data_IF_531683758369
#
_entry.id   IF_531683758369
#
_cell.length_a   1.000
_cell.length_b   1.000
_cell.length_c   1.000
_cell.angle_alpha   90.00
_cell.angle_beta   90.00
_cell.angle_gamma   90.00
#
_symmetry.space_group_name_H-M   'P 1'
#
loop_
_entity.id
_entity.type
_entity.pdbx_description
1 polymer ?
#
# COMPACT_ATOMS: atom_id res chain seq x y z
N UNK A 1 14.17 11.94 17.38
CA UNK A 1 13.54 11.08 16.61
C UNK A 1 12.10 10.13 17.27
N UNK A 2 11.38 10.41 16.88
CA UNK A 2 10.50 9.20 17.65
C UNK A 2 10.42 8.19 16.64
N UNK A 3 10.76 6.92 17.74
CA UNK A 3 11.47 5.41 17.00
C UNK A 3 9.76 5.00 16.90
N UNK A 4 9.91 3.88 15.50
CA UNK A 4 9.34 2.95 15.01
C UNK A 4 9.10 2.05 15.89
N UNK A 5 8.03 1.17 16.23
CA UNK A 5 7.80 -0.16 17.31
C UNK A 5 7.55 -1.13 16.15
N UNK A 6 7.95 -2.37 16.27
CA UNK A 6 7.01 -2.90 15.67
C UNK A 6 5.93 -3.97 16.52
N UNK A 7 4.80 -4.04 15.94
CA UNK A 7 3.89 -4.94 16.80
C UNK A 7 2.95 -5.94 16.10
N UNK A 8 2.58 -6.93 17.06
CA UNK A 8 1.44 -7.90 15.86
C UNK A 8 0.28 -7.41 16.84
N UNK A 9 -0.61 -8.43 15.98
CA UNK A 9 -1.89 -8.45 16.27
C UNK A 9 -2.83 -10.14 15.43
N UNK A 10 -3.74 -10.32 16.21
CA UNK A 10 -4.73 -11.07 15.59
C UNK A 10 -5.97 -10.73 14.87
N UNK A 11 -5.91 -10.65 13.87
CA UNK A 11 -7.01 -10.15 12.89
C UNK A 11 -8.09 -11.14 12.27
N UNK A 12 -8.95 -11.33 12.19
CA UNK A 12 -9.47 -12.57 11.33
C UNK A 12 -8.84 -13.99 11.68
N UNK A 13 -8.23 -14.18 12.55
CA UNK A 13 -7.81 -15.21 13.09
C UNK A 13 -6.19 -15.57 12.57
N UNK A 14 -5.83 -14.19 11.85
CA UNK A 14 -4.13 -14.58 10.99
C UNK A 14 -3.37 -13.42 11.52
N UNK A 15 -2.40 -13.74 12.40
CA UNK A 15 -1.35 -12.59 12.83
C UNK A 15 -0.75 -11.66 11.67
N UNK A 16 -1.31 -10.45 12.16
CA UNK A 16 -0.60 -9.50 11.51
C UNK A 16 0.08 -8.17 12.06
N UNK A 17 1.44 -8.16 11.48
CA UNK A 17 2.25 -7.34 11.96
C UNK A 17 2.08 -5.89 11.55
N UNK A 18 2.25 -4.87 11.90
CA UNK A 18 2.52 -3.64 11.37
C UNK A 18 3.27 -2.54 12.66
N UNK A 19 3.97 -1.78 11.87
CA UNK A 19 4.72 -0.63 12.61
C UNK A 19 3.83 0.53 12.85
N UNK A 20 4.18 0.70 13.81
CA UNK A 20 3.97 2.17 14.52
C UNK A 20 5.01 3.29 15.39
N UNK A 21 4.23 4.73 14.36
CA UNK A 21 5.50 5.75 14.54
C UNK A 21 4.54 7.17 15.50
N UNK A 22 5.22 7.63 16.03
CA UNK A 22 4.17 8.81 16.64
C UNK A 22 3.21 8.29 17.97
N UNK A 23 3.59 7.12 18.32
CA UNK A 23 2.14 6.49 19.61
C UNK A 23 1.96 7.24 20.25
N UNK A 24 2.12 9.09 20.62
CA UNK A 24 1.14 9.79 21.16
C UNK A 24 0.45 10.64 20.78
N UNK A 25 0.37 10.84 19.77
CA UNK A 25 -0.51 11.31 19.30
C UNK A 25 -1.83 10.84 19.19
N UNK A 26 -3.32 11.55 19.14
CA UNK A 26 -4.58 11.47 18.72
C UNK A 26 -5.43 10.90 17.58
N UNK A 27 -4.65 11.82 16.96
CA UNK A 27 -4.98 11.63 15.23
C UNK A 27 -4.50 10.53 14.73
N UNK A 28 -5.12 9.50 13.78
CA UNK A 28 -4.12 8.45 12.89
C UNK A 28 -4.64 8.28 11.83
N UNK A 29 -2.77 8.11 11.40
CA UNK A 29 -2.85 7.46 10.41
C UNK A 29 -2.77 6.08 9.20
N UNK A 30 -3.21 5.35 8.75
CA UNK A 30 -3.25 4.23 8.54
C UNK A 30 -2.72 4.52 7.06
N UNK A 31 -1.17 3.90 7.03
CA UNK A 31 -0.01 3.85 5.36
C UNK A 31 0.02 2.71 5.33
N UNK A 32 -0.83 2.10 4.22
CA UNK A 32 -0.87 0.67 3.65
C UNK A 32 -0.11 0.62 2.07
N UNK A 33 0.92 -0.39 1.86
CA UNK A 33 1.51 -0.88 1.32
C UNK A 33 1.53 -1.39 -0.25
N UNK A 34 1.79 -1.26 -1.27
CA UNK A 34 1.24 -2.13 -2.58
C UNK A 34 1.29 -3.70 -2.17
N UNK A 35 1.25 -4.33 -3.81
CA UNK A 35 0.76 -5.92 -3.45
C UNK A 35 2.19 -6.49 -2.75
N UNK A 36 3.48 -6.48 -3.64
CA UNK A 36 4.73 -7.42 -3.60
C UNK A 36 5.11 -6.58 -2.26
N UNK A 37 5.05 -5.65 -1.56
CA UNK A 37 5.34 -4.98 -0.80
C UNK A 37 5.23 -5.20 0.67
N UNK A 38 5.74 -4.44 1.68
CA UNK A 38 5.54 -4.61 3.42
C UNK A 38 5.10 -2.75 4.01
N UNK A 39 4.82 -3.03 4.56
CA UNK A 39 4.32 -1.48 5.85
C UNK A 39 5.91 -0.75 5.77
N UNK A 40 6.91 -1.35 5.68
CA UNK A 40 8.13 -0.51 5.38
C UNK A 40 8.44 0.07 4.50
N UNK A 41 7.75 0.53 3.66
CA UNK A 41 7.63 1.05 2.31
C UNK A 41 7.56 2.48 2.62
N UNK A 42 6.56 2.81 3.69
CA UNK A 42 5.92 4.09 4.61
C UNK A 42 6.82 4.76 5.31
N UNK A 43 7.74 3.84 5.73
CA UNK A 43 8.88 4.69 6.24
C UNK A 43 9.18 5.94 6.23
N UNK A 44 9.58 6.56 5.33
CA UNK A 44 9.97 7.68 5.20
C UNK A 44 8.55 8.89 5.11
N UNK A 45 7.54 8.65 4.73
CA UNK A 45 6.68 9.24 4.59
C UNK A 45 6.03 9.01 6.26
N UNK A 46 6.07 8.00 6.69
CA UNK A 46 5.24 7.93 8.38
C UNK A 46 6.35 8.49 9.34
N UNK A 47 8.08 8.36 8.89
CA UNK A 47 8.45 9.44 9.58
C UNK A 47 8.68 10.82 9.87
N UNK A 48 7.81 11.52 8.32
CA UNK A 48 7.47 12.57 8.36
C UNK A 48 5.92 12.71 9.35
N UNK A 49 5.17 12.24 8.99
CA UNK A 49 3.59 12.34 9.05
C UNK A 49 3.81 12.10 11.12
N UNK A 50 4.49 11.39 11.62
CA UNK A 50 4.61 11.17 13.04
C UNK A 50 4.76 12.65 13.94
N UNK A 51 5.51 13.43 13.08
CA UNK A 51 5.36 14.76 13.80
C UNK A 51 4.29 15.08 14.30
N UNK A 52 3.10 14.54 13.74
CA UNK A 52 1.71 15.08 13.72
C UNK A 52 0.74 14.41 14.03
N UNK A 53 1.08 13.37 13.54
CA UNK A 53 -0.25 12.13 14.16
C UNK A 53 0.32 10.68 14.21
N UNK A 54 -0.28 9.88 14.89
CA UNK A 54 0.06 8.39 15.00
C UNK A 54 -0.59 7.73 13.80
N UNK A 55 0.86 7.33 13.29
CA UNK A 55 0.72 6.28 12.02
C UNK A 55 0.88 4.92 12.26
N UNK A 56 -0.09 4.29 11.48
CA UNK A 56 -0.24 2.49 11.50
C UNK A 56 0.36 2.02 10.28
N UNK A 57 1.56 1.10 9.99
CA UNK A 57 1.84 0.87 8.64
C UNK A 57 1.91 -0.70 8.80
N UNK A 58 0.77 -1.28 8.47
CA UNK A 58 0.75 -2.85 8.62
C UNK A 58 1.60 -3.75 7.29
N UNK A 59 1.85 -4.41 7.67
CA UNK A 59 2.10 -5.62 6.26
C UNK A 59 0.68 -6.66 6.60
N UNK A 60 0.53 -6.36 4.88
CA UNK A 60 -0.30 -7.04 4.46
C UNK A 60 -1.19 -8.82 4.83
N UNK A 61 -1.60 -9.55 5.26
CA UNK A 61 -1.45 -11.00 5.28
C UNK A 61 -0.38 -11.66 4.03
N UNK A 62 0.18 -12.62 4.38
CA UNK A 62 1.32 -12.91 3.10
C UNK A 62 2.33 -12.22 2.80
N UNK A 63 2.16 -11.18 3.60
CA UNK A 63 3.67 -9.95 3.09
C UNK A 63 4.41 -9.46 4.65
N UNK A 64 5.90 -9.24 3.99
CA UNK A 64 6.30 -8.99 5.73
C UNK A 64 6.68 -10.19 6.61
N UNK A 65 5.81 -9.59 7.83
CA UNK A 65 6.24 -10.61 8.89
C UNK A 65 4.52 -10.68 9.41
N UNK A 66 3.77 -10.58 8.61
CA UNK A 66 2.19 -11.09 8.63
C UNK A 66 2.60 -12.56 8.71
N UNK A 67 1.57 -13.20 9.00
CA UNK A 67 1.25 -14.80 8.23
C UNK A 67 1.04 -15.02 7.17
N UNK A 68 1.69 -15.74 6.63
CA UNK A 68 0.90 -16.41 5.20
C UNK A 68 -0.20 -17.09 5.43
N UNK A 69 -1.36 -17.03 4.60
CA UNK A 69 -2.36 -17.41 4.28
C UNK A 69 -2.31 -18.78 3.94
N UNK A 70 -3.29 -19.52 5.19
CA UNK A 70 -3.33 -21.14 4.96
C UNK A 70 -4.34 -20.97 3.83
N UNK A 71 -5.52 -20.27 3.48
CA UNK A 71 -6.87 -20.61 2.75
C UNK A 71 -6.35 -19.28 1.82
N UNK A 72 -5.21 -19.33 0.93
CA UNK A 72 -4.92 -17.99 -0.51
C UNK A 72 -5.92 -17.69 -1.33
N UNK A 73 -6.93 -18.72 -1.67
CA UNK A 73 -7.68 -18.84 -2.68
C UNK A 73 -9.15 -18.04 -1.74
N UNK A 74 -9.45 -18.00 -0.50
CA UNK A 74 -10.33 -16.91 -0.19
C UNK A 74 -9.88 -15.95 0.57
N UNK A 75 -8.27 -15.90 1.03
CA UNK A 75 -7.97 -14.15 2.17
C UNK A 75 -6.95 -13.16 1.03
N UNK A 76 -6.84 -13.81 -0.14
CA UNK A 76 -6.01 -13.27 -0.94
C UNK A 76 -6.81 -12.17 -1.48
N UNK A 77 -7.51 -11.51 -1.05
CA UNK A 77 -8.73 -10.78 -1.67
C UNK A 77 -9.17 -9.45 -0.90
N UNK A 78 -9.81 -8.29 -2.00
CA UNK A 78 -9.78 -6.98 -1.17
C UNK A 78 -10.84 -7.50 -0.17
N UNK A 79 -12.06 -8.21 -0.22
CA UNK A 79 -12.90 -8.25 0.64
C UNK A 79 -12.12 -9.01 1.87
N UNK A 80 -11.16 -9.38 1.86
CA UNK A 80 -10.94 -10.35 3.34
C UNK A 80 -9.73 -9.27 3.91
N UNK A 81 -9.02 -8.45 2.85
CA UNK A 81 -8.13 -7.51 3.33
C UNK A 81 -9.12 -6.13 4.11
N UNK A 82 -10.02 -6.22 3.40
CA UNK A 82 -11.08 -4.85 4.42
C UNK A 82 -11.68 -5.31 5.36
N UNK A 83 -11.66 -6.58 5.86
CA UNK A 83 -12.03 -7.14 7.36
C UNK A 83 -10.76 -7.16 8.00
N UNK A 84 -9.50 -7.51 7.72
CA UNK A 84 -8.14 -7.23 8.52
C UNK A 84 -7.93 -5.98 8.82
N UNK A 85 -8.59 -4.77 8.13
CA UNK A 85 -8.60 -3.58 8.08
C UNK A 85 -9.45 -3.33 9.16
N UNK A 86 -10.72 -3.42 9.09
CA UNK A 86 -11.62 -3.25 10.56
C UNK A 86 -10.87 -3.32 11.68
N UNK A 87 -10.57 -5.26 12.09
CA UNK A 87 -10.35 -5.62 13.03
C UNK A 87 -9.09 -5.04 13.59
N UNK A 88 -8.25 -4.66 12.48
CA UNK A 88 -6.99 -3.93 12.94
C UNK A 88 -7.66 -2.64 14.11
N UNK A 89 -8.37 -1.92 13.34
CA UNK A 89 -8.54 -0.65 13.61
C UNK A 89 -9.63 -0.74 14.76
N UNK A 90 -9.99 -1.89 15.07
CA UNK A 90 -11.03 -2.37 16.54
C UNK A 90 -10.09 -2.34 17.54
N UNK A 91 -9.27 -3.45 17.32
CA UNK A 91 -8.65 -3.49 18.42
C UNK A 91 -7.38 -2.42 18.84
N UNK A 92 -7.11 -1.38 18.03
CA UNK A 92 -6.09 -0.37 18.44
C UNK A 92 -7.10 1.00 18.82
N UNK A 93 -8.28 0.18 18.96
CA UNK A 93 -9.12 1.12 19.65
C UNK A 93 -9.49 2.72 18.76
N UNK A 94 -9.35 2.62 17.67
CA UNK A 94 -9.25 3.36 16.39
C UNK A 94 -10.42 3.51 16.13
N UNK A 95 -11.42 4.71 16.18
CA UNK A 95 -12.70 5.14 16.14
C UNK A 95 -12.77 5.82 14.50
N UNK A 96 -11.95 6.58 14.32
CA UNK A 96 -11.63 7.37 12.83
C UNK A 96 -10.13 7.44 12.66
N UNK A 97 -9.65 7.56 11.33
CA UNK A 97 -8.31 7.44 10.80
C UNK A 97 -8.53 8.46 9.48
N UNK A 98 -7.14 9.14 8.83
CA UNK A 98 -6.87 8.93 7.78
C UNK A 98 -6.34 8.27 7.01
N UNK A 99 -6.62 7.64 5.60
CA UNK A 99 -5.91 6.45 5.00
C UNK A 99 -5.07 7.32 3.81
N UNK A 100 -3.90 6.28 3.63
CA UNK A 100 -2.84 6.89 2.82
C UNK A 100 -2.56 5.19 2.55
N UNK A 101 -2.90 5.01 1.15
CA UNK A 101 -2.56 3.40 0.39
C UNK A 101 -2.10 3.65 -1.01
N UNK A 102 -0.79 2.96 -0.95
CA UNK A 102 -0.26 2.68 -2.19
C UNK A 102 -0.56 1.44 -3.38
N UNK A 103 -0.91 1.56 -4.67
CA UNK A 103 -1.41 0.18 -5.07
C UNK A 103 -2.25 -0.12 -4.21
N UNK A 104 -2.14 -1.62 -3.71
CA UNK A 104 -3.34 -2.66 -3.30
C UNK A 104 -3.58 -1.35 -2.09
N UNK A 105 -2.60 -1.15 -1.65
CA UNK A 105 -2.81 -0.49 -0.14
C UNK A 105 -3.93 0.97 -0.05
N UNK A 106 -4.09 1.03 -1.49
CA UNK A 106 -5.68 2.29 -1.97
C UNK A 106 -6.81 1.67 -2.38
N UNK A 107 -6.76 0.78 -3.21
CA UNK A 107 -7.97 -0.28 -3.20
C UNK A 107 -8.68 -0.74 -2.28
N UNK A 108 -7.15 -1.16 -1.37
CA UNK A 108 -8.06 -1.55 0.08
C UNK A 108 -8.69 -0.22 1.28
N UNK A 109 -8.12 0.96 0.86
CA UNK A 109 -8.49 1.82 1.72
C UNK A 109 -9.99 2.34 0.41
N UNK A 110 -10.16 2.57 -0.66
CA UNK A 110 -11.01 2.75 -1.65
C UNK A 110 -12.30 1.68 -1.12
N UNK A 111 -12.16 0.44 -0.94
CA UNK A 111 -13.33 -0.56 -0.73
C UNK A 111 -13.86 -0.02 0.72
N UNK A 112 -12.89 0.08 2.05
CA UNK A 112 -13.11 0.08 2.67
C UNK A 112 -14.23 1.60 3.46
N UNK A 113 -13.36 2.43 2.63
CA UNK A 113 -14.00 4.03 2.56
C UNK A 113 -16.10 3.83 1.80
N UNK A 114 -16.13 2.98 1.35
CA UNK A 114 -16.97 2.71 0.87
C UNK A 114 -17.77 1.95 1.21
N UNK A 115 -17.35 0.66 1.92
CA UNK A 115 -17.67 -0.84 2.65
C UNK A 115 -17.98 -0.64 4.17
N UNK A 116 -17.03 -1.17 5.02
CA UNK A 116 -17.62 -1.50 6.13
C UNK A 116 -16.66 -0.52 7.06
N UNK A 117 -15.93 0.27 6.63
CA UNK A 117 -15.06 1.67 7.37
C UNK A 117 -15.62 3.05 6.82
N UNK A 118 -17.04 3.01 6.25
CA UNK A 118 -17.69 4.47 6.03
C UNK A 118 -17.93 5.00 7.05
N UNK A 119 -17.91 6.21 6.66
CA UNK A 119 -17.59 7.41 8.62
C UNK A 119 -16.36 7.37 9.36
N UNK A 120 -15.44 6.68 9.13
CA UNK A 120 -14.20 6.26 9.80
C UNK A 120 -13.25 6.58 8.97
N UNK A 121 -13.05 6.44 7.77
CA UNK A 121 -11.91 6.81 7.22
C UNK A 121 -12.17 8.48 6.69
N UNK A 122 -11.73 9.14 7.27
CA UNK A 122 -12.25 11.00 7.29
C UNK A 122 -11.77 11.58 5.95
N UNK A 123 -10.54 10.87 5.27
CA UNK A 123 -9.89 11.27 4.20
C UNK A 123 -9.20 10.03 3.10
N UNK A 124 -9.05 10.33 2.01
CA UNK A 124 -8.25 8.96 1.75
C UNK A 124 -7.32 9.66 0.46
N UNK A 125 -5.63 8.96 0.41
CA UNK A 125 -5.26 9.36 -0.65
C UNK A 125 -4.64 8.49 -1.30
N UNK A 126 -4.37 7.95 -2.38
CA UNK A 126 -4.50 6.77 -3.20
C UNK A 126 -3.06 7.57 -3.75
N UNK A 127 -2.45 6.54 -3.92
CA UNK A 127 -0.87 6.92 -4.41
C UNK A 127 -0.41 5.69 -5.41
N UNK A 128 -1.35 6.34 -6.90
CA UNK A 128 -1.43 5.51 -7.86
C UNK A 128 -2.00 4.29 -7.98
N UNK A 129 -3.48 4.66 -7.83
CA UNK A 129 -4.31 3.80 -7.83
C UNK A 129 -5.56 4.24 -7.86
N UNK A 130 -6.48 3.71 -8.85
CA UNK A 130 -7.81 3.91 -8.94
C UNK A 130 -8.82 3.16 -9.26
N UNK A 131 -10.05 3.16 -9.37
CA UNK A 131 -11.15 2.20 -9.52
C UNK A 131 -11.31 0.88 -10.29
N UNK A 132 -10.22 1.06 -11.41
CA UNK A 132 -9.81 0.66 -12.59
C UNK A 132 -8.77 0.56 -12.75
N UNK A 133 -7.48 -0.62 -12.64
CA UNK A 133 -6.43 -1.10 -13.25
C UNK A 133 -6.54 -1.25 -14.94
N UNK A 134 -5.28 -1.20 -15.37
CA UNK A 134 -5.02 -1.23 -16.90
C UNK A 134 -4.69 -2.46 -17.24
N UNK A 135 -4.95 -3.29 -18.03
CA UNK A 135 -5.28 -4.83 -17.72
C UNK A 135 -3.36 -5.54 -18.66
N UNK A 136 -2.92 -4.52 -19.66
CA UNK A 136 -1.84 -5.15 -19.35
C UNK A 136 -0.89 -5.49 -18.29
N UNK A 137 -0.78 -3.73 -17.60
CA UNK A 137 -0.67 -3.56 -15.93
C UNK A 137 -0.10 -5.00 -14.99
N UNK A 138 -1.87 -5.17 -15.21
CA UNK A 138 -2.09 -6.54 -14.41
C UNK A 138 -1.31 -7.81 -14.49
N UNK A 139 -0.74 -7.84 -16.37
CA UNK A 139 -0.77 -8.97 -16.93
C UNK A 139 0.64 -8.83 -16.58
N UNK A 140 1.03 -8.32 -16.64
CA UNK A 140 2.77 -7.74 -16.43
C UNK A 140 3.17 -8.28 -14.65
N UNK A 141 2.31 -7.62 -13.74
CA UNK A 141 2.50 -7.77 -12.70
C UNK A 141 2.11 -9.46 -12.12
N UNK A 142 1.28 -10.12 -12.79
CA UNK A 142 0.88 -11.59 -13.08
C UNK A 142 2.38 -12.53 -13.45
N UNK A 143 3.01 -11.60 -14.27
CA UNK A 143 3.94 -12.79 -14.85
C UNK A 143 5.03 -12.90 -14.19
N UNK A 144 5.86 -11.66 -12.87
CA UNK A 144 6.75 -12.21 -11.80
C UNK A 144 6.27 -12.37 -10.69
N UNK A 145 5.02 -11.80 -9.97
CA UNK A 145 4.66 -11.70 -8.98
C UNK A 145 4.62 -13.60 -8.04
N UNK A 146 4.06 -14.19 -9.13
CA UNK A 146 3.74 -15.60 -8.32
C UNK A 146 5.09 -16.64 -8.75
N UNK A 147 6.73 -15.45 -8.63
CA UNK A 147 7.46 -16.91 -9.01
C UNK A 147 8.34 -15.57 -8.48
N UNK A 148 8.69 -15.10 -6.87
CA UNK A 148 9.68 -14.54 -6.90
C UNK A 148 11.39 -15.46 -7.02
N UNK A 149 11.95 -14.53 -7.53
CA UNK A 149 13.20 -15.09 -7.38
C UNK A 149 14.03 -15.55 -6.47
N UNK A 150 14.96 -15.45 -6.50
CA UNK A 150 16.18 -16.52 -5.52
C UNK A 150 17.58 -15.96 -5.72
N UNK A 151 18.20 -15.33 -5.40
CA UNK A 151 19.55 -14.41 -5.35
C UNK A 151 20.64 -15.38 -4.11
N UNK A 152 21.97 -15.61 -4.69
CA UNK A 152 22.75 -15.68 -3.67
C UNK A 152 23.14 -14.83 -2.51
N UNK A 153 23.25 -13.18 -2.74
CA UNK A 153 23.21 -12.23 -2.32
C UNK A 153 22.82 -11.50 -1.91
N UNK A 154 22.35 -10.26 -1.00
CA UNK A 154 21.95 -9.10 -0.40
C UNK A 154 21.78 -7.98 -1.91
N UNK A 155 23.25 -8.17 -2.26
CA UNK A 155 23.23 -7.03 -3.68
C UNK A 155 22.38 -7.30 -4.87
N UNK A 156 22.88 -8.36 -4.95
CA UNK A 156 22.12 -9.51 -6.13
C UNK A 156 20.37 -8.75 -6.08
N UNK A 157 20.11 -9.11 -4.96
CA UNK A 157 18.64 -8.53 -4.89
C UNK A 157 17.95 -7.08 -4.82
N UNK A 158 19.27 -6.33 -4.10
CA UNK A 158 19.02 -4.55 -4.27
C UNK A 158 18.99 -4.70 -5.99
N UNK A 159 20.20 -5.20 -6.67
CA UNK A 159 20.04 -5.27 -7.90
C UNK A 159 18.79 -5.34 -8.67
N UNK A 160 18.16 -6.40 -8.32
CA UNK A 160 16.71 -6.64 -9.01
C UNK A 160 15.82 -5.97 -8.90
N UNK A 161 15.64 -5.55 -7.27
CA UNK A 161 15.07 -4.46 -6.74
C UNK A 161 15.14 -2.74 -8.03
N UNK A 162 16.07 -2.57 -7.76
CA UNK A 162 16.23 -1.31 -8.59
C UNK A 162 16.42 -1.38 -9.95
N UNK A 163 15.97 -2.49 -10.58
CA UNK A 163 15.27 -2.60 -11.84
C UNK A 163 13.81 -2.84 -11.69
N UNK A 164 13.27 -3.89 -10.69
CA UNK A 164 11.97 -3.74 -11.05
C UNK A 164 10.84 -2.43 -10.40
N UNK A 165 11.67 -2.11 -9.28
CA UNK A 165 11.30 -0.53 -8.82
C UNK A 165 11.36 0.39 -8.95
N UNK A 166 12.23 0.60 -10.11
CA UNK A 166 13.34 2.05 -11.22
C UNK A 166 12.06 3.33 -11.09
N UNK A 167 10.74 2.81 -11.58
CA UNK A 167 9.41 3.24 -11.98
C UNK A 167 8.86 4.21 -10.12
N UNK A 168 9.79 3.96 -9.40
CA UNK A 168 9.31 4.62 -8.51
C UNK A 168 9.74 5.99 -8.20
N UNK A 169 10.74 5.90 -8.73
CA UNK A 169 11.40 7.59 -9.05
C UNK A 169 12.63 7.42 -8.47
N UNK A 170 13.53 8.72 -8.44
CA UNK A 170 14.69 8.52 -7.62
C UNK A 170 14.63 8.63 -6.04
N UNK A 171 15.75 7.12 -5.84
CA UNK A 171 15.90 6.91 -4.09
C UNK A 171 17.30 6.89 -3.85
N UNK A 172 17.58 7.48 -2.89
CA UNK A 172 19.02 7.17 -2.67
C UNK A 172 19.66 5.73 -2.16
N UNK A 173 20.96 5.43 -2.36
CA UNK A 173 21.60 3.88 -2.05
C UNK A 173 20.88 4.09 -0.94
N UNK A 174 20.78 4.61 0.27
CA UNK A 174 20.24 4.39 1.88
C UNK A 174 19.06 3.66 1.86
N UNK A 175 18.64 3.96 0.84
CA UNK A 175 16.62 3.61 0.64
C UNK A 175 16.95 2.42 -0.10
N UNK A 176 17.38 2.57 -0.94
CA UNK A 176 17.51 0.79 -1.75
C UNK A 176 18.17 0.19 -0.71
N UNK A 177 18.82 0.12 0.41
CA UNK A 177 19.41 -1.21 1.03
C UNK A 177 18.18 -1.22 2.43
N UNK A 178 17.39 0.18 2.45
CA UNK A 178 16.71 -0.25 3.81
C UNK A 178 15.22 -1.08 2.46
N UNK A 179 14.94 -0.65 1.79
CA UNK A 179 14.24 -0.86 0.92
C UNK A 179 14.30 -2.56 0.95
N UNK A 180 15.35 -3.39 0.49
CA UNK A 180 16.20 -4.50 -0.21
C UNK A 180 16.23 -5.43 1.64
N UNK A 181 16.55 -4.37 2.73
CA UNK A 181 16.34 -5.65 3.96
C UNK A 181 15.27 -5.39 4.57
N UNK A 182 14.67 -4.47 4.53
CA UNK A 182 12.92 -5.01 4.95
C UNK A 182 12.18 -5.81 4.05
N UNK A 183 12.29 -5.85 3.11
CA UNK A 183 11.62 -6.56 1.64
C UNK A 183 11.97 -8.04 1.54
N UNK A 184 12.55 -8.29 2.17
CA UNK A 184 13.46 -9.77 2.00
C UNK A 184 13.28 -11.24 3.15
N UNK A 185 13.62 -12.24 2.54
CA UNK A 185 13.77 -13.63 3.40
C UNK A 185 14.35 -14.28 3.12
N UNK A 186 15.44 -14.71 3.76
CA UNK A 186 16.31 -15.85 3.89
C UNK A 186 15.49 -17.36 3.60
N UNK A 187 15.71 -17.98 2.30
CA UNK A 187 15.21 -19.73 1.96
C UNK A 187 16.67 -20.26 2.99
N UNK A 188 16.09 -21.65 3.33
CA UNK A 188 16.23 -22.83 4.34
C UNK A 188 18.01 -23.16 3.12
N UNK A 189 18.15 -22.78 2.02
CA UNK A 189 19.33 -23.08 1.54
C UNK A 189 20.53 -22.05 1.56
N UNK A 190 20.03 -20.38 2.28
CA UNK A 190 20.90 -19.65 2.38
C UNK A 190 20.61 -18.33 1.29
N UNK A 191 19.77 -19.10 0.36
CA UNK A 191 19.37 -17.49 -0.50
C UNK A 191 18.68 -16.58 -0.09
N UNK A 192 18.62 -15.37 -0.66
CA UNK A 192 17.20 -14.66 -0.60
C UNK A 192 16.25 -14.21 -1.45
N UNK A 193 15.25 -14.03 -0.89
CA UNK A 193 13.96 -13.46 -1.75
C UNK A 193 12.83 -12.76 -1.30
N UNK A 194 12.56 -12.10 -2.71
CA UNK A 194 11.57 -11.06 -1.87
C UNK A 194 10.49 -11.92 -0.66
N UNK A 195 10.28 -10.87 0.27
CA UNK A 195 9.32 -11.31 1.65
C UNK A 195 7.96 -11.27 1.49
N UNK A 196 7.38 -12.44 0.16
CA UNK A 196 5.88 -12.46 -0.01
C UNK A 196 5.34 -13.36 -0.20
N UNK A 197 4.21 -14.21 -0.02
CA UNK A 197 3.76 -15.83 -0.70
C UNK A 197 2.91 -15.19 -1.75
N UNK A 198 3.95 -16.10 -2.62
CA UNK A 198 3.90 -16.18 -4.28
C UNK A 198 2.37 -16.64 -4.17
N UNK A 199 1.80 -17.14 -3.63
CA UNK A 199 0.44 -17.77 -3.94
C UNK A 199 -0.90 -16.46 -3.38
N UNK A 200 -0.06 -14.72 -3.32
CA UNK A 200 -1.26 -13.69 -3.48
C UNK A 200 -1.65 -13.37 -5.01
N UNK A 201 -0.84 -13.62 -5.90
CA UNK A 201 -1.42 -13.72 -6.90
C UNK A 201 -2.95 -14.30 -7.45
N UNK A 202 -3.22 -15.41 -6.81
CA UNK A 202 -4.43 -15.92 -6.44
C UNK A 202 -5.61 -14.63 -6.50
N UNK A 203 -5.12 -13.91 -5.91
CA UNK A 203 -6.24 -12.87 -5.98
C UNK A 203 -6.72 -12.40 -7.49
N UNK A 204 -6.22 -12.06 -8.41
CA UNK A 204 -6.04 -11.94 -10.35
C UNK A 204 -7.04 -13.35 -10.91
N UNK A 205 -6.81 -14.10 -10.47
CA UNK A 205 -7.65 -15.14 -10.84
C UNK A 205 -8.84 -15.98 -10.33
N UNK A 206 -9.17 -15.51 -8.73
CA UNK A 206 -9.87 -16.14 -8.22
C UNK A 206 -10.89 -15.42 -7.59
N UNK A 207 -10.70 -14.08 -7.41
CA UNK A 207 -11.15 -12.76 -7.72
C UNK A 207 -11.34 -11.28 -8.81
N UNK A 208 -10.86 -11.85 -10.06
CA UNK A 208 -10.88 -10.91 -11.43
C UNK A 208 -11.44 -9.76 -11.00
N UNK A 209 -12.90 -9.45 -10.30
CA UNK A 209 -13.09 -8.25 -10.34
C UNK A 209 -12.92 -7.84 -8.91
N UNK A 210 -12.32 -7.72 -8.54
CA UNK A 210 -11.74 -7.24 -7.30
C UNK A 210 -11.19 -5.94 -7.11
N UNK A 211 -10.65 -5.30 -8.49
CA UNK A 211 -9.85 -4.11 -8.46
C UNK A 211 -10.96 -3.33 -9.89
N UNK A 212 -12.41 -3.73 -10.21
CA UNK A 212 -13.00 -3.13 -10.69
C UNK A 212 -14.03 -2.47 -9.28
N UNK A 213 -13.89 -1.14 -9.45
CA UNK A 213 -14.41 -0.47 -8.06
C UNK A 213 -14.87 0.65 -8.80
N UNK A 214 -15.56 1.55 -9.18
CA UNK A 214 -16.52 2.56 -9.79
C UNK A 214 -17.72 2.59 -9.25
N UNK A 215 -18.36 1.66 -8.70
CA UNK A 215 -19.49 1.55 -8.03
C UNK A 215 -19.06 2.18 -6.24
N UNK A 216 -18.48 1.89 -5.99
CA UNK A 216 -17.28 2.17 -4.47
C UNK A 216 -16.98 3.54 -4.72
N UNK A 217 -16.25 3.98 -6.17
CA UNK A 217 -15.73 4.91 -6.11
C UNK A 217 -16.99 6.10 -6.23
N UNK A 218 -18.10 5.84 -7.00
CA UNK A 218 -19.38 6.48 -7.03
C UNK A 218 -20.36 6.69 -5.39
N UNK A 219 -20.09 6.01 -4.66
CA UNK A 219 -20.36 5.96 -3.08
C UNK A 219 -19.78 7.04 -2.54
N UNK A 220 -18.24 6.87 -2.67
CA UNK A 220 -17.53 7.98 -1.48
C UNK A 220 -18.02 9.05 -1.05
N UNK A 221 -18.31 9.51 -0.10
CA UNK A 221 -18.91 11.09 0.65
C UNK A 221 -17.73 11.54 1.31
N UNK A 222 -16.44 11.54 0.83
CA UNK A 222 -15.30 11.83 1.92
C UNK A 222 -14.28 12.44 0.58
N UNK A 223 -13.50 13.15 1.11
CA UNK A 223 -12.52 13.99 0.52
C UNK A 223 -11.15 13.24 -0.08
N UNK A 224 -11.14 13.06 -1.18
CA UNK A 224 -9.65 11.94 -2.23
C UNK A 224 -9.06 12.95 -2.79
N UNK A 225 -7.82 12.65 -2.25
CA UNK A 225 -7.01 13.01 -3.20
C UNK A 225 -6.06 11.79 -3.79
N UNK A 226 -5.86 12.05 -5.28
CA UNK A 226 -4.96 10.99 -5.80
C UNK A 226 -3.62 11.53 -6.30
N UNK A 227 -2.53 11.14 -6.08
CA UNK A 227 -1.11 10.90 -6.52
C UNK A 227 -0.79 10.68 -7.94
N UNK A 228 -0.94 10.59 -8.71
CA UNK A 228 -0.55 9.70 -10.05
C UNK A 228 1.17 9.89 -10.63
N UNK A 229 1.49 8.71 -10.96
CA UNK A 229 2.98 8.89 -11.69
C UNK A 229 2.89 9.29 -12.77
N UNK A 230 3.48 10.30 -13.47
CA UNK A 230 3.80 11.03 -14.28
C UNK A 230 3.60 9.75 -15.85
N UNK A 231 4.58 8.84 -15.66
CA UNK A 231 4.82 7.70 -16.10
C UNK A 231 4.06 6.55 -16.19
N UNK A 232 2.80 6.37 -15.27
CA UNK A 232 1.92 5.56 -14.43
C UNK A 232 1.78 4.57 -15.52
N UNK A 233 1.57 2.91 -15.81
CA UNK A 233 1.40 2.54 -16.69
C UNK A 233 -0.35 1.82 -16.24
N UNK A 234 -0.15 2.07 -14.82
CA UNK A 234 -1.49 1.18 -13.94
C UNK A 234 -2.59 1.93 -13.98
N UNK A 235 -2.44 3.38 -13.20
CA UNK A 235 -3.49 4.31 -12.90
C UNK A 235 -3.56 5.43 -14.66
N UNK A 236 -4.09 5.06 -16.07
CA UNK A 236 -4.09 5.39 -17.08
C UNK A 236 -4.70 7.31 -16.55
N UNK A 237 -3.97 8.16 -17.58
CA UNK A 237 -4.94 9.10 -17.65
C UNK A 237 -6.30 9.39 -17.52
N UNK A 238 -6.65 8.46 -18.71
CA UNK A 238 -8.45 8.80 -18.95
C UNK A 238 -8.89 8.12 -17.64
N UNK A 239 -8.43 7.31 -16.47
CA UNK A 239 -8.94 7.04 -15.56
C UNK A 239 -8.80 7.89 -14.45
N UNK A 240 -8.13 8.62 -14.34
CA UNK A 240 -7.61 9.47 -13.42
C UNK A 240 -8.40 10.80 -13.66
N UNK A 241 -8.45 11.03 -15.33
CA UNK A 241 -9.71 11.83 -15.81
C UNK A 241 -11.28 11.45 -15.27
N UNK A 242 -11.57 10.33 -15.28
CA UNK A 242 -12.82 10.03 -14.91
C UNK A 242 -13.26 10.08 -13.48
N UNK A 243 -12.25 10.19 -12.15
CA UNK A 243 -12.00 10.38 -11.33
C UNK A 243 -12.17 11.62 -10.75
N UNK A 244 -11.52 12.74 -11.59
CA UNK A 244 -12.17 14.18 -11.12
C UNK A 244 -13.40 14.32 -11.66
N UNK A 245 -13.76 13.29 -12.38
CA UNK A 245 -15.40 13.81 -13.07
C UNK A 245 -16.55 13.62 -11.89
N UNK A 246 -15.98 12.90 -11.56
CA UNK A 246 -17.40 11.47 -11.23
C UNK A 246 -17.00 11.07 -9.11
N UNK A 247 -18.10 10.52 -8.73
CA UNK A 247 -18.21 10.18 -7.45
C UNK A 247 -17.65 11.47 -6.34
N UNK A 248 -16.46 11.24 -5.32
CA UNK A 248 -15.65 12.22 -4.68
C UNK A 248 -15.13 13.24 -5.43
N UNK A 249 -14.85 13.39 -6.44
CA UNK A 249 -14.63 13.87 -8.27
C UNK A 249 -12.96 14.53 -7.32
N UNK A 250 -12.05 13.87 -7.26
CA UNK A 250 -10.55 13.83 -6.58
C UNK A 250 -9.94 14.67 -6.96
N UNK A 251 -9.24 14.97 -5.96
CA UNK A 251 -8.12 15.81 -6.37
C UNK A 251 -7.36 15.28 -7.18
N UNK A 252 -6.68 15.20 -7.96
CA UNK A 252 -5.36 14.23 -8.68
C UNK A 252 -4.27 15.51 -9.61
N UNK A 253 -3.03 15.21 -8.08
CA UNK A 253 -1.60 15.41 -8.43
C UNK A 253 -1.09 14.40 -9.47
N UNK A 254 -0.11 15.08 -10.34
CA UNK A 254 0.82 14.02 -11.50
C UNK A 254 2.30 14.51 -10.74
N UNK A 255 2.57 13.47 -10.51
CA UNK A 255 4.23 13.16 -9.74
C UNK A 255 5.41 13.17 -11.16
N UNK A 256 5.99 13.97 -11.00
CA UNK A 256 7.35 13.92 -12.53
C UNK A 256 7.66 12.91 -12.15
N UNK A 257 8.41 12.28 -12.75
CA UNK A 257 9.58 11.66 -13.20
C UNK A 257 9.29 9.86 -12.47
N UNK A 258 8.23 10.40 -12.25
CA UNK A 258 7.71 8.51 -11.24
C UNK A 258 6.52 7.45 -12.60
N UNK A 259 6.65 6.52 -12.26
CA UNK A 259 5.87 5.81 -12.82
C UNK A 259 4.43 4.86 -11.81
N UNK A 260 4.65 3.24 -11.65
CA UNK A 260 3.75 3.24 -10.65
C UNK A 260 4.94 2.17 -9.72
N UNK A 261 4.60 2.87 -8.37
CA UNK A 261 3.88 4.60 -7.68
C UNK A 261 5.31 4.95 -6.98
N UNK A 262 5.00 6.07 -7.08
CA UNK A 262 5.52 7.33 -6.63
C UNK A 262 6.15 6.43 -5.26
N UNK A 263 7.32 6.85 -4.69
CA UNK A 263 8.23 6.67 -3.17
C UNK A 263 7.65 6.93 -2.18
N UNK A 264 7.24 8.06 -2.56
CA UNK A 264 6.04 8.88 -1.30
C UNK A 264 7.83 9.17 -0.38
N UNK A 265 9.35 9.67 -1.22
CA UNK A 265 9.72 9.59 -0.02
C UNK A 265 10.94 11.33 -0.53
N UNK A 266 10.10 12.49 -1.09
CA UNK A 266 10.53 13.64 -1.00
C UNK A 266 9.88 14.63 -0.52
N UNK A 267 10.50 15.80 -0.15
CA UNK A 267 9.99 16.82 0.53
C UNK A 267 8.34 17.03 -0.15
N UNK A 268 8.50 17.62 -1.52
CA UNK A 268 6.85 17.67 -2.35
C UNK A 268 5.77 16.90 -2.22
N UNK A 269 5.94 15.67 -1.67
CA UNK A 269 5.62 14.80 -1.89
C UNK A 269 4.90 14.67 -0.19
N UNK A 270 6.00 14.60 0.35
CA UNK A 270 5.46 14.83 1.87
C UNK A 270 4.51 16.14 2.03
N UNK A 271 4.66 16.77 1.72
CA UNK A 271 3.89 18.16 1.38
C UNK A 271 2.44 18.16 0.86
N UNK A 272 2.16 17.55 0.17
CA UNK A 272 1.04 17.10 -0.78
C UNK A 272 0.09 16.32 0.22
N UNK A 273 0.63 15.39 0.74
CA UNK A 273 -0.19 14.19 1.83
C UNK A 273 -0.47 15.11 3.36
N UNK A 274 0.57 15.76 3.27
CA UNK A 274 0.12 16.82 4.70
C UNK A 274 -0.72 17.45 4.75
N UNK A 275 -0.32 18.24 3.83
CA UNK A 275 -1.47 19.66 3.42
C UNK A 275 -2.86 18.99 3.67
N UNK A 276 -3.32 17.87 2.71
CA UNK A 276 -4.36 17.59 2.36
C UNK A 276 -4.81 16.61 3.48
N UNK A 277 -3.89 16.09 4.46
CA UNK A 277 -4.94 15.85 5.89
C UNK A 277 -5.04 16.55 6.88
N UNK A 278 -4.49 18.03 6.81
CA UNK A 278 -4.49 18.97 7.92
C UNK A 278 -5.74 19.69 7.04
N UNK A 279 -6.39 19.71 6.04
CA UNK A 279 -7.27 20.30 6.12
C UNK A 279 -8.66 19.74 6.28
#
# INVERSE_FOLDING_TARGET
>A
MSGCTSNYLVCEGREIHYTEWGAGHAEVVVAWHGLARTGRDMDAMAAHLATRWRVICPDTLGRGLSQWSPEPGAEYCLAFYEKLAVSLLDQLGIAQCLWLGTSMGGAIGLKAAAGRLSGRIRRLVLNDIGPQLAEPAVQRIRSYAGSPPAFATMAELEAFFRTVYAPYGWLPDAQWRQLTETSMRRLPDGRVTPHYDPAMVRQFTDHPDDYLQWDAWDALALPVLCLRGEHSDLLLPETAEAMRARGPRAAVVEIAGCGHAPALNTPEQFALVERFFAA
#
